data_IF_458172849936
#
_entry.id   IF_458172849936
#
_cell.length_a   1.000
_cell.length_b   1.000
_cell.length_c   1.000
_cell.angle_alpha   90.00
_cell.angle_beta   90.00
_cell.angle_gamma   90.00
#
_symmetry.space_group_name_H-M   'P 1'
#
loop_
_entity.id
_entity.type
_entity.pdbx_description
1 polymer ?
#
# COMPACT_ATOMS: atom_id res chain seq x y z
N UNK A 1 8.22 18.63 0.58
CA UNK A 1 7.90 19.28 1.62
C UNK A 1 8.15 18.06 2.60
N UNK A 2 9.44 17.96 3.22
CA UNK A 2 9.68 17.03 3.93
C UNK A 2 8.97 17.15 5.15
N UNK A 3 7.91 15.88 5.54
CA UNK A 3 7.18 15.39 6.61
C UNK A 3 7.73 14.27 6.85
N UNK A 4 8.08 13.57 7.70
CA UNK A 4 8.40 11.84 8.27
C UNK A 4 7.21 11.51 7.49
N UNK A 5 7.46 10.29 6.62
CA UNK A 5 6.43 9.12 5.97
C UNK A 5 5.90 8.78 7.16
N UNK A 6 6.40 8.93 8.44
CA UNK A 6 5.76 8.10 9.72
C UNK A 6 4.14 8.52 10.18
N UNK A 7 2.99 8.04 10.21
CA UNK A 7 1.83 8.87 10.55
C UNK A 7 2.28 9.31 12.30
N UNK A 8 2.67 9.55 12.71
CA UNK A 8 3.15 10.25 14.12
C UNK A 8 3.06 11.44 14.46
N UNK A 9 2.07 12.31 14.81
CA UNK A 9 1.89 13.90 15.17
C UNK A 9 3.13 13.80 16.11
N UNK A 10 4.33 13.85 15.56
CA UNK A 10 5.62 13.68 16.79
C UNK A 10 5.75 15.63 16.20
N UNK A 11 6.37 16.25 16.63
CA UNK A 11 6.90 17.28 16.66
C UNK A 11 8.73 17.35 16.16
N UNK A 12 9.16 16.51 16.70
CA UNK A 12 10.64 16.60 16.11
C UNK A 12 10.56 15.00 15.33
N UNK A 13 11.29 14.82 13.93
CA UNK A 13 11.75 14.23 13.16
C UNK A 13 12.29 13.01 14.15
N UNK A 14 11.86 11.74 13.38
CA UNK A 14 12.67 10.46 14.73
C UNK A 14 14.58 10.11 13.72
N UNK A 15 14.91 9.77 14.76
CA UNK A 15 16.38 9.21 14.37
C UNK A 15 16.74 8.51 13.22
N UNK A 16 17.52 8.48 12.43
CA UNK A 16 17.49 7.14 11.33
C UNK A 16 17.92 6.01 11.91
N UNK A 17 18.48 6.00 13.41
CA UNK A 17 18.06 4.87 13.76
C UNK A 17 17.38 4.07 13.83
N UNK A 18 15.91 4.93 14.69
CA UNK A 18 15.00 4.62 14.91
C UNK A 18 13.29 4.42 13.75
N UNK A 19 13.94 4.84 12.64
CA UNK A 19 13.32 4.72 11.55
C UNK A 19 13.89 3.16 10.88
N UNK A 20 14.82 2.79 10.83
CA UNK A 20 15.55 1.58 10.25
C UNK A 20 14.99 0.32 11.08
N UNK A 21 15.13 0.79 12.52
CA UNK A 21 14.40 -0.31 13.58
C UNK A 21 12.82 -0.39 13.46
N UNK A 22 11.84 0.22 13.10
CA UNK A 22 10.51 0.48 13.16
C UNK A 22 10.00 -0.26 11.53
N UNK A 23 11.22 0.22 11.14
CA UNK A 23 10.89 -0.17 9.17
C UNK A 23 10.02 -1.47 8.88
N UNK A 24 9.09 -2.08 8.50
CA UNK A 24 9.04 -3.45 7.88
C UNK A 24 9.20 -3.48 6.38
N UNK A 25 9.86 -2.44 5.67
CA UNK A 25 9.95 -2.41 4.07
C UNK A 25 10.37 -3.87 3.44
N UNK A 26 11.51 -3.87 3.93
CA UNK A 26 11.83 -5.36 3.28
C UNK A 26 11.37 -6.64 3.53
N UNK A 27 11.28 -7.03 4.16
CA UNK A 27 10.41 -8.17 4.94
C UNK A 27 8.74 -8.12 4.41
N UNK A 28 8.52 -6.97 4.53
CA UNK A 28 7.05 -6.94 3.81
C UNK A 28 6.90 -7.19 2.36
N UNK A 29 7.96 -7.04 1.58
CA UNK A 29 7.94 -7.92 -0.17
C UNK A 29 7.47 -9.14 0.14
N UNK A 30 7.42 -9.78 0.89
CA UNK A 30 6.67 -11.18 1.06
C UNK A 30 5.55 -11.13 0.55
N UNK A 31 4.39 -10.12 1.41
CA UNK A 31 3.28 -9.84 1.10
C UNK A 31 2.79 -8.44 0.42
N UNK A 32 3.45 -8.43 -0.50
CA UNK A 32 3.20 -6.96 -1.46
C UNK A 32 1.95 -7.59 -2.47
N UNK A 33 2.19 -8.75 -2.70
CA UNK A 33 0.81 -9.19 -3.84
C UNK A 33 -0.28 -9.29 -3.21
N UNK A 34 -0.26 -10.35 -2.08
CA UNK A 34 -1.62 -9.98 -1.30
C UNK A 34 -2.53 -8.56 -0.89
N UNK A 35 -1.17 -7.24 -0.58
CA UNK A 35 -1.95 -6.32 -0.27
C UNK A 35 -2.27 -5.65 -0.86
N UNK A 36 -1.93 -5.70 -2.47
CA UNK A 36 -1.89 -5.19 -4.09
C UNK A 36 -3.37 -6.01 -4.66
N UNK A 37 -3.89 -7.11 -4.04
CA UNK A 37 -5.22 -7.97 -4.23
C UNK A 37 -6.17 -7.65 -2.94
N UNK A 38 -5.56 -7.17 -1.59
CA UNK A 38 -6.63 -7.11 -0.84
C UNK A 38 -6.70 -5.38 -1.00
N UNK A 39 -5.81 -4.34 -1.47
CA UNK A 39 -6.77 -2.94 -1.95
C UNK A 39 -7.52 -3.05 -3.21
N UNK A 40 -6.92 -3.85 -4.24
CA UNK A 40 -7.85 -4.17 -5.32
C UNK A 40 -9.76 -4.43 -4.62
N UNK A 41 -9.59 -5.31 -4.11
CA UNK A 41 -10.98 -5.59 -3.96
C UNK A 41 -11.57 -4.87 -2.78
N UNK A 42 -10.59 -4.12 -1.59
CA UNK A 42 -11.32 -2.83 -1.41
C UNK A 42 -11.91 -2.03 -1.91
N UNK A 43 -11.34 -1.17 -2.88
CA UNK A 43 -11.39 -0.39 -4.03
C UNK A 43 -13.04 -0.83 -5.00
N UNK A 44 -13.05 -1.52 -5.34
CA UNK A 44 -13.90 -2.38 -6.02
C UNK A 44 -15.19 -2.00 -5.05
N UNK A 45 -15.04 -2.39 -3.59
CA UNK A 45 -16.18 -2.41 -2.76
C UNK A 45 -16.73 -0.66 -2.77
N UNK A 46 -15.39 0.18 -2.75
CA UNK A 46 -15.82 1.42 -2.26
C UNK A 46 -16.64 1.83 -3.90
N UNK A 47 -16.26 1.58 -4.93
CA UNK A 47 -16.77 2.08 -6.22
C UNK A 47 -18.73 1.41 -5.92
N UNK A 48 -18.80 0.08 -5.47
CA UNK A 48 -19.66 -0.61 -5.50
C UNK A 48 -20.73 0.29 -4.81
N UNK A 49 -20.24 0.56 -3.36
CA UNK A 49 -20.94 1.84 -2.64
C UNK A 49 -20.98 3.58 -2.76
N UNK A 50 -20.44 3.49 -3.79
CA UNK A 50 -20.38 4.74 -4.79
C UNK A 50 -20.09 6.14 -3.99
N UNK A 51 -18.59 5.81 -2.81
CA UNK A 51 -17.04 6.35 -2.69
C UNK A 51 -16.80 6.68 -3.87
N UNK A 52 -16.26 5.59 -4.93
CA UNK A 52 -15.20 5.89 -6.03
C UNK A 52 -16.42 5.95 -6.77
N UNK A 53 -16.17 7.11 -7.90
CA UNK A 53 -16.87 6.85 -9.55
C UNK A 53 -15.75 5.96 -10.66
N UNK A 54 -16.68 5.94 -11.89
CA UNK A 54 -15.88 4.94 -12.82
C UNK A 54 -14.02 5.26 -13.07
N UNK A 55 -14.05 6.32 -13.22
CA UNK A 55 -12.65 7.17 -13.97
C UNK A 55 -11.64 6.72 -12.52
N UNK A 56 -12.27 7.09 -11.25
CA UNK A 56 -11.48 6.78 -9.74
C UNK A 56 -10.92 5.06 -9.95
N UNK A 57 -11.93 4.30 -10.20
CA UNK A 57 -11.77 2.94 -9.54
C UNK A 57 -10.84 2.08 -10.67
N UNK A 58 -10.89 2.46 -12.08
CA UNK A 58 -10.64 2.28 -13.39
C UNK A 58 -8.98 2.65 -13.06
N UNK A 59 -8.59 3.93 -13.15
CA UNK A 59 -7.21 4.22 -12.40
C UNK A 59 -6.22 3.65 -11.26
N UNK A 60 -7.04 2.89 -10.91
CA UNK A 60 -6.56 3.16 -9.40
C UNK A 60 -6.16 1.32 -9.37
N UNK A 61 -7.19 1.03 -10.31
CA UNK A 61 -6.74 -0.69 -10.31
C UNK A 61 -5.56 -1.09 -11.61
N UNK A 62 -5.78 0.02 -12.35
CA UNK A 62 -4.11 -0.35 -13.56
C UNK A 62 -3.45 0.45 -12.92
N UNK A 63 -3.12 1.17 -11.82
CA UNK A 63 -2.03 1.88 -11.42
C UNK A 63 -1.55 0.72 -10.53
N UNK A 64 -2.31 0.17 -9.42
CA UNK A 64 -2.10 -1.43 -9.02
C UNK A 64 -1.36 -2.66 -9.53
N UNK A 65 -1.82 -3.16 -10.80
CA UNK A 65 -1.43 -3.64 -11.41
C UNK A 65 -0.14 -3.49 -12.05
N UNK A 66 0.18 -2.22 -12.80
CA UNK A 66 1.41 -1.73 -12.50
C UNK A 66 2.61 -2.37 -11.51
N UNK A 67 2.05 -1.74 -10.30
CA UNK A 67 2.97 -1.72 -9.33
C UNK A 67 3.46 -3.27 -8.97
N UNK A 68 2.23 -4.08 -9.62
CA UNK A 68 2.13 -6.14 -9.11
C UNK A 68 3.16 -6.38 -10.15
N UNK A 69 3.04 -6.27 -11.46
CA UNK A 69 4.06 -6.43 -12.57
C UNK A 69 5.57 -6.62 -12.36
N UNK A 70 5.31 -5.10 -11.76
CA UNK A 70 6.91 -4.86 -10.94
C UNK A 70 7.78 -5.32 -9.95
N UNK A 71 6.67 -5.93 -9.18
CA UNK A 71 6.90 -6.63 -7.85
C UNK A 71 7.50 -8.07 -8.47
N UNK A 72 6.41 -8.57 -9.65
CA UNK A 72 7.28 -10.04 -10.16
C UNK A 72 8.04 -10.16 -10.75
N UNK A 73 8.29 -8.73 -11.02
CA UNK A 73 10.34 -8.77 -12.31
C UNK A 73 10.99 -7.94 -11.21
N UNK A 74 11.02 -7.91 -9.79
CA UNK A 74 11.82 -7.58 -8.92
C UNK A 74 12.25 -5.98 -9.27
N UNK A 75 11.81 -5.31 -9.91
CA UNK A 75 11.83 -3.86 -10.58
C UNK A 75 11.05 -2.67 -9.59
N UNK A 76 10.85 -3.28 -8.38
CA UNK A 76 10.13 -2.52 -7.15
C UNK A 76 11.29 -1.29 -6.95
N UNK A 77 11.71 0.00 -7.24
CA UNK A 77 12.46 0.92 -6.49
C UNK A 77 12.13 1.45 -5.16
N UNK A 78 12.73 0.57 -4.27
CA UNK A 78 12.15 0.67 -2.96
C UNK A 78 12.56 1.85 -2.51
N UNK A 79 12.06 2.91 -1.68
CA UNK A 79 12.41 3.92 -1.39
C UNK A 79 12.39 3.65 0.76
N UNK A 80 13.91 3.68 1.21
CA UNK A 80 13.76 3.55 1.82
C UNK A 80 13.50 4.78 3.41
N UNK A 81 12.81 5.46 3.33
CA UNK A 81 12.08 6.54 3.77
C UNK A 81 10.51 5.75 4.28
N UNK A 82 10.01 4.75 3.45
CA UNK A 82 9.07 4.54 4.09
C UNK A 82 9.27 3.24 5.37
N UNK A 83 8.02 2.87 6.36
CA UNK A 83 7.90 2.28 7.00
C UNK A 83 7.34 0.94 6.77
N UNK A 84 6.45 1.06 6.16
CA UNK A 84 6.13 -0.26 5.50
C UNK A 84 5.62 -0.15 4.29
N UNK A 85 5.58 -1.77 3.40
CA UNK A 85 4.59 -2.20 2.09
C UNK A 85 3.75 -1.21 1.17
N UNK A 86 2.71 -0.96 2.63
CA UNK A 86 1.83 -0.19 2.18
C UNK A 86 1.60 1.58 2.07
N UNK A 87 2.05 2.03 2.54
CA UNK A 87 2.32 3.57 2.19
C UNK A 87 3.11 3.71 0.97
N UNK A 88 3.98 2.82 1.23
CA UNK A 88 4.86 2.95 -0.33
C UNK A 88 3.72 2.55 -1.94
N UNK A 89 3.18 1.34 -1.53
CA UNK A 89 2.35 0.99 -2.36
C UNK A 89 1.11 2.50 -2.91
N UNK A 90 0.61 3.04 -1.63
CA UNK A 90 -0.12 4.38 -1.75
C UNK A 90 0.63 5.64 -2.55
N UNK A 91 1.61 5.42 -2.02
CA UNK A 91 2.38 6.87 -2.68
C UNK A 91 2.46 6.42 -4.04
N UNK A 92 3.20 4.97 -4.58
CA UNK A 92 3.10 4.94 -5.89
C UNK A 92 1.89 4.71 -6.98
N UNK A 93 0.86 4.66 -6.57
CA UNK A 93 -0.28 5.20 -6.89
C UNK A 93 -0.62 6.35 -7.23
N UNK A 94 -0.76 7.09 -6.21
CA UNK A 94 -0.64 8.53 -5.85
C UNK A 94 0.20 9.42 -7.35
N UNK A 95 1.33 8.92 -6.82
CA UNK A 95 2.27 9.48 -7.79
C UNK A 95 2.04 9.29 -9.43
N UNK A 96 1.56 7.97 -9.83
CA UNK A 96 0.70 7.32 -10.94
C UNK A 96 -0.55 8.28 -11.37
N UNK A 97 -1.68 8.81 -10.51
CA UNK A 97 -2.75 9.05 -11.21
C UNK A 97 -3.36 9.87 -10.14
N UNK A 98 -2.33 10.59 -9.35
CA UNK A 98 -2.62 11.70 -8.56
C UNK A 98 -3.83 11.76 -7.59
N UNK A 99 -3.21 12.53 -6.69
CA UNK A 99 -3.75 12.63 -4.93
C UNK A 99 -4.88 12.90 -4.97
N UNK A 100 -5.81 13.31 -5.97
CA UNK A 100 -7.64 13.16 -6.18
C UNK A 100 -8.24 11.95 -6.08
N UNK A 101 -7.42 11.26 -7.20
CA UNK A 101 -7.88 9.89 -7.26
C UNK A 101 -7.51 8.89 -6.36
N UNK A 102 -6.21 8.91 -6.11
CA UNK A 102 -5.21 7.78 -4.98
C UNK A 102 -5.62 8.27 -3.63
N UNK A 103 -5.94 9.14 -3.05
CA UNK A 103 -5.91 9.48 -2.12
C UNK A 103 -7.18 9.36 -1.56
N UNK A 104 -8.15 8.34 -2.10
CA UNK A 104 -9.51 7.97 -1.45
C UNK A 104 -9.59 5.88 -1.39
N UNK A 105 -8.18 5.66 -1.77
CA UNK A 105 -7.94 4.23 -1.89
C UNK A 105 -8.28 3.77 -0.85
N UNK A 106 -7.94 4.45 0.68
CA UNK A 106 -7.81 3.60 1.80
C UNK A 106 -9.17 4.17 2.65
N UNK A 107 -10.30 5.11 2.25
CA UNK A 107 -11.60 5.71 2.31
C UNK A 107 -12.21 4.25 4.02
N UNK A 108 -12.32 4.19 4.90
CA UNK A 108 -12.98 3.79 5.73
C UNK A 108 -12.23 1.85 5.54
N UNK A 109 -10.84 2.03 5.85
CA UNK A 109 -9.79 0.98 5.95
C UNK A 109 -8.83 1.86 6.94
N UNK A 110 -8.47 0.78 7.80
CA UNK A 110 -7.29 0.53 8.90
C UNK A 110 -5.96 -0.28 8.19
N UNK A 111 -4.81 0.43 8.81
CA UNK A 111 -3.83 -0.82 8.52
C UNK A 111 -3.77 -1.88 9.07
N UNK A 112 -4.27 -2.04 10.42
CA UNK A 112 -4.59 -3.05 11.15
C UNK A 112 -5.68 -4.09 10.62
N UNK A 113 -6.51 -3.67 10.12
CA UNK A 113 -7.55 -4.77 8.91
C UNK A 113 -6.42 -5.50 7.64
N UNK A 114 -5.78 -4.10 7.28
CA UNK A 114 -5.36 -4.56 5.61
C UNK A 114 -4.16 -5.43 6.01
N UNK A 115 -3.45 -4.90 7.11
CA UNK A 115 -2.18 -5.79 7.25
C UNK A 115 -2.78 -7.50 7.73
N UNK A 116 -3.49 -7.63 8.35
CA UNK A 116 -4.56 -9.02 8.69
C UNK A 116 -4.78 -9.58 7.77
N UNK A 117 -5.20 -9.32 6.40
CA UNK A 117 -5.96 -10.21 5.37
C UNK A 117 -4.97 -10.08 4.70
N UNK A 118 -3.66 -9.63 4.67
CA UNK A 118 -2.51 -9.87 3.85
C UNK A 118 -2.01 -10.79 4.27
N UNK A 119 -1.71 -11.02 5.44
CA UNK A 119 -1.22 -12.44 5.74
C UNK A 119 -1.91 -13.59 5.81
N UNK A 120 -3.12 -13.62 6.48
CA UNK A 120 -4.18 -14.96 5.90
C UNK A 120 -3.80 -15.17 4.55
N UNK A 121 -4.30 -14.34 3.40
CA UNK A 121 -4.15 -14.63 2.34
C UNK A 121 -2.77 -15.24 1.97
N UNK A 122 -1.43 -14.49 2.68
CA UNK A 122 -0.04 -15.16 2.00
C UNK A 122 -0.43 -16.55 2.79
N UNK A 123 -0.40 -16.75 4.05
CA UNK A 123 -0.53 -18.14 4.73
C UNK A 123 -1.62 -19.07 3.79
N UNK A 124 -2.15 -18.42 3.56
CA UNK A 124 -3.27 -19.52 2.96
C UNK A 124 -2.80 -20.00 1.42
N UNK A 125 -2.53 -19.25 0.73
CA UNK A 125 -1.53 -19.56 -0.68
C UNK A 125 -0.26 -20.84 -0.52
N UNK A 126 0.49 -20.19 1.20
CA UNK A 126 1.82 -21.07 1.21
C UNK A 126 1.32 -22.42 1.65
N UNK A 127 0.10 -22.53 2.33
CA UNK A 127 -0.24 -23.82 3.07
C UNK A 127 -1.17 -24.71 1.92
N UNK A 128 -1.75 -24.43 1.03
CA UNK A 128 -2.62 -24.68 0.11
C UNK A 128 -1.33 -24.91 -1.15
N UNK A 129 -0.84 -26.56 -1.11
CA UNK A 129 -0.04 -27.01 -1.99
C UNK A 129 -1.12 -27.92 -3.16
#
# INVERSE_FOLDING_TARGET
MGKDLYRSGIETPLSKKTLKFISSLIEDLWIVEEDIIGTEVHNIMLFEQKILNNEDIKQILIALEIIKEKSATNGLELDENFEDIHPFIEKSVIDNIGIEMGGKMHTGRSRNDQISVDLRLKIRKELNF
#
